data_IF_230148309441
#
_entry.id   IF_230148309441
#
_cell.length_a   1.000
_cell.length_b   1.000
_cell.length_c   1.000
_cell.angle_alpha   90.00
_cell.angle_beta   90.00
_cell.angle_gamma   90.00
#
_symmetry.space_group_name_H-M   'P 1'
#
loop_
_entity.id
_entity.type
_entity.pdbx_description
1 polymer ?
#
# COMPACT_ATOMS: atom_id res chain seq x y z
N UNK A 1 -66.62 -1.67 -27.02
CA UNK A 1 -67.07 -1.27 -25.45
C UNK A 1 -67.58 -2.54 -24.74
N UNK A 2 -66.35 -2.75 -23.97
CA UNK A 2 -65.52 -1.86 -22.76
C UNK A 2 -64.16 -2.19 -22.46
N UNK A 3 -63.75 -1.33 -22.22
CA UNK A 3 -62.05 -1.40 -21.41
C UNK A 3 -61.88 -1.65 -20.52
N UNK A 4 -60.25 -2.28 -20.34
CA UNK A 4 -59.91 -2.81 -18.95
C UNK A 4 -59.77 -1.82 -18.22
N UNK A 5 -59.08 -2.20 -16.74
CA UNK A 5 -58.07 -1.55 -16.14
C UNK A 5 -56.69 -2.08 -15.66
N UNK A 6 -55.92 -1.27 -16.08
CA UNK A 6 -54.70 -1.33 -15.64
C UNK A 6 -54.30 -1.37 -14.34
N UNK A 7 -53.70 -2.15 -13.48
CA UNK A 7 -52.45 -1.81 -12.68
C UNK A 7 -52.25 -2.80 -11.62
N UNK A 8 -51.19 -3.86 -11.51
CA UNK A 8 -49.91 -3.18 -10.70
C UNK A 8 -48.51 -3.88 -11.56
N UNK A 9 -47.39 -3.07 -11.39
CA UNK A 9 -46.04 -3.20 -11.50
C UNK A 9 -45.29 -4.34 -10.56
N UNK A 10 -44.44 -5.18 -11.30
CA UNK A 10 -42.54 -5.15 -10.25
C UNK A 10 -42.89 -6.11 -9.73
N UNK A 11 -41.66 -7.29 -10.08
CA UNK A 11 -41.48 -8.35 -9.33
C UNK A 11 -39.63 -8.50 -10.32
N UNK A 12 -39.26 -7.13 -10.62
CA UNK A 12 -37.31 -7.17 -11.18
C UNK A 12 -36.23 -6.96 -10.02
N UNK A 13 -36.70 -7.47 -9.06
CA UNK A 13 -35.88 -7.08 -7.64
C UNK A 13 -35.92 -8.65 -7.38
N UNK A 14 -34.84 -9.11 -7.30
CA UNK A 14 -33.17 -9.31 -7.39
C UNK A 14 -32.71 -10.12 -8.44
N UNK A 15 -32.20 -9.89 -9.17
CA UNK A 15 -31.11 -10.46 -10.41
C UNK A 15 -30.22 -9.77 -9.17
N UNK A 16 -30.00 -10.40 -8.64
CA UNK A 16 -28.27 -9.46 -7.45
C UNK A 16 -27.61 -9.70 -8.98
N UNK A 17 -27.08 -9.23 -9.86
CA UNK A 17 -26.03 -8.37 -10.48
C UNK A 17 -24.52 -8.83 -9.58
N UNK A 18 -24.98 -9.95 -9.04
CA UNK A 18 -23.12 -9.76 -9.04
C UNK A 18 -22.15 -9.13 -10.25
N UNK A 19 -22.28 -7.83 -10.09
CA UNK A 19 -21.04 -6.74 -10.47
C UNK A 19 -19.99 -7.35 -10.14
N UNK A 20 -19.07 -8.24 -10.53
CA UNK A 20 -17.47 -8.38 -10.20
C UNK A 20 -17.46 -6.86 -9.34
N UNK A 21 -16.86 -7.50 -8.26
CA UNK A 21 -16.53 -6.39 -6.98
C UNK A 21 -15.27 -6.29 -7.96
N UNK A 22 -15.31 -4.85 -8.48
CA UNK A 22 -14.51 -4.09 -9.15
C UNK A 22 -13.05 -3.73 -8.33
N UNK A 23 -12.42 -4.98 -9.08
CA UNK A 23 -10.96 -5.07 -8.41
C UNK A 23 -9.89 -4.17 -8.54
N UNK A 24 -10.67 -2.16 -8.54
CA UNK A 24 -10.34 -1.38 -9.31
C UNK A 24 -9.58 -0.42 -8.06
N UNK A 25 -10.50 -0.93 -7.13
CA UNK A 25 -10.46 0.21 -5.62
C UNK A 25 -9.44 -0.65 -4.30
N UNK A 26 -8.83 -1.59 -4.48
CA UNK A 26 -8.79 -2.19 -3.27
C UNK A 26 -7.32 -2.13 -3.11
N UNK A 27 -6.78 -1.86 -2.50
CA UNK A 27 -4.98 -1.47 -1.78
C UNK A 27 -4.66 -2.95 -1.95
N UNK A 28 -3.57 -3.27 -3.06
CA UNK A 28 -2.74 -4.13 -2.93
C UNK A 28 -1.57 -4.27 -1.90
N UNK A 29 -1.38 -3.29 -0.94
CA UNK A 29 -0.58 -3.33 -0.05
C UNK A 29 -1.35 -3.26 1.38
N UNK A 30 -1.05 -4.38 2.10
CA UNK A 30 -1.39 -4.70 3.27
C UNK A 30 -0.79 -3.58 4.15
N UNK A 31 -1.52 -3.31 5.36
CA UNK A 31 -0.97 -3.26 6.50
C UNK A 31 -0.20 -1.75 6.40
N UNK A 32 -0.37 -0.89 5.24
CA UNK A 32 0.11 0.34 5.15
C UNK A 32 0.75 1.32 5.85
N UNK A 33 -0.36 0.99 6.85
CA UNK A 33 0.03 2.23 8.35
C UNK A 33 0.63 1.92 9.69
N UNK A 34 1.24 0.48 9.20
CA UNK A 34 2.05 -0.11 9.96
C UNK A 34 1.13 -0.27 11.55
N UNK A 35 -0.35 0.18 11.60
CA UNK A 35 -1.27 -0.28 13.02
C UNK A 35 -1.15 -1.38 13.33
N UNK A 36 -0.84 -2.54 13.07
CA UNK A 36 -0.50 -4.17 13.15
C UNK A 36 0.44 -4.37 12.73
N UNK A 37 1.56 -3.82 13.95
CA UNK A 37 2.92 -3.57 13.69
C UNK A 37 3.47 -3.83 12.27
N UNK A 38 4.62 -4.92 12.34
CA UNK A 38 5.05 -4.92 11.18
C UNK A 38 4.76 -6.32 9.75
N UNK A 39 3.43 -6.41 10.51
CA UNK A 39 2.88 -7.54 9.87
C UNK A 39 2.73 -7.09 8.28
N UNK A 40 2.77 -8.41 7.42
CA UNK A 40 2.99 -7.95 5.96
C UNK A 40 4.52 -7.60 5.49
N UNK A 41 5.14 -7.00 6.43
CA UNK A 41 6.42 -6.54 6.02
C UNK A 41 7.45 -6.81 6.32
N UNK A 42 8.49 -6.98 5.36
CA UNK A 42 9.83 -7.35 5.73
C UNK A 42 11.11 -6.71 5.65
N UNK A 43 12.41 -6.31 6.44
CA UNK A 43 13.92 -6.06 6.14
C UNK A 43 14.08 -6.89 5.05
N UNK A 44 14.54 -6.49 4.16
CA UNK A 44 15.47 -7.12 2.90
C UNK A 44 17.11 -6.51 3.50
N UNK A 45 18.29 -7.78 2.71
CA UNK A 45 19.56 -7.50 3.15
C UNK A 45 20.09 -6.77 4.89
N UNK A 46 18.81 -7.68 5.61
CA UNK A 46 19.63 -7.14 6.68
C UNK A 46 19.50 -6.00 7.60
N UNK A 47 18.05 -5.31 6.71
CA UNK A 47 17.69 -4.38 7.09
C UNK A 47 16.54 -4.51 8.33
N UNK A 48 16.68 -3.97 9.33
CA UNK A 48 15.98 -4.25 10.51
C UNK A 48 14.71 -2.95 10.53
N UNK A 49 12.97 -3.53 10.35
CA UNK A 49 12.16 -2.66 10.95
C UNK A 49 12.00 -2.19 12.01
N UNK A 50 11.63 -1.06 12.27
CA UNK A 50 11.50 -0.34 13.92
C UNK A 50 10.45 0.52 13.72
N UNK A 51 9.40 0.42 14.63
CA UNK A 51 8.18 0.99 14.95
C UNK A 51 8.24 2.67 15.61
N UNK A 52 7.80 3.72 15.13
CA UNK A 52 7.72 5.01 15.84
C UNK A 52 6.20 5.52 15.88
N UNK A 53 5.88 6.13 17.12
CA UNK A 53 4.92 7.34 17.32
C UNK A 53 5.72 8.56 17.18
N UNK A 54 7.16 8.85 17.27
CA UNK A 54 7.90 10.04 17.20
C UNK A 54 9.13 9.52 17.12
N UNK A 55 10.21 10.32 16.82
CA UNK A 55 11.59 10.20 16.45
C UNK A 55 11.92 12.04 16.12
N UNK A 56 13.60 12.33 16.67
CA UNK A 56 14.00 13.30 17.11
C UNK A 56 12.94 14.56 17.89
N UNK A 57 12.72 13.82 19.18
CA UNK A 57 12.33 14.82 20.05
C UNK A 57 10.96 15.26 19.66
N UNK A 58 9.79 14.57 19.25
CA UNK A 58 8.98 15.28 18.72
C UNK A 58 8.92 15.79 17.30
N UNK A 59 9.98 15.96 16.41
CA UNK A 59 10.10 16.74 15.37
C UNK A 59 9.54 15.69 13.76
N UNK A 60 9.52 13.90 14.80
CA UNK A 60 8.82 13.39 13.12
C UNK A 60 8.09 12.70 13.52
N UNK A 61 6.85 12.77 13.19
CA UNK A 61 6.12 12.06 13.32
C UNK A 61 5.28 11.39 12.38
N UNK A 62 4.31 10.28 12.45
CA UNK A 62 3.54 9.76 11.20
C UNK A 62 2.14 10.95 10.41
N UNK A 63 2.59 10.44 9.46
CA UNK A 63 1.53 11.82 8.42
C UNK A 63 0.10 11.31 8.53
N UNK A 64 -0.13 10.37 9.10
CA UNK A 64 -1.38 9.41 9.58
C UNK A 64 -0.99 8.52 9.87
N UNK A 65 -1.94 7.74 11.13
CA UNK A 65 -2.10 6.92 11.44
C UNK A 65 -1.27 6.79 13.25
N UNK A 66 -1.02 6.10 13.81
CA UNK A 66 -0.83 6.07 14.82
C UNK A 66 1.24 6.16 14.82
N UNK A 67 1.67 5.35 14.57
CA UNK A 67 3.20 5.09 14.00
C UNK A 67 3.66 4.98 12.87
N UNK A 68 4.87 5.21 12.69
CA UNK A 68 5.53 4.71 11.25
C UNK A 68 6.82 3.72 11.39
N UNK A 69 7.26 3.40 10.15
CA UNK A 69 7.97 2.38 10.18
C UNK A 69 9.81 3.38 9.44
N UNK A 70 11.02 2.66 10.63
CA UNK A 70 11.91 2.83 10.04
C UNK A 70 12.84 1.89 9.62
N UNK A 71 13.76 2.23 8.51
CA UNK A 71 14.48 1.22 8.41
C UNK A 71 15.94 1.12 9.02
N UNK A 72 16.07 0.80 10.04
CA UNK A 72 17.39 0.60 10.72
C UNK A 72 18.57 -0.62 9.89
N UNK A 73 19.92 0.04 10.44
CA UNK A 73 20.66 -1.09 10.27
C UNK A 73 21.09 -1.26 8.54
N UNK A 74 20.72 -0.45 7.58
CA UNK A 74 21.00 -0.93 6.61
C UNK A 74 22.56 -0.16 6.27
N UNK A 75 23.53 -1.92 5.54
CA UNK A 75 24.82 -1.62 5.31
C UNK A 75 24.76 -1.33 3.43
N UNK A 76 24.09 -1.43 3.16
CA UNK A 76 23.81 -1.34 1.27
C UNK A 76 22.78 -1.13 0.48
N UNK A 77 22.85 0.26 -0.29
CA UNK A 77 22.17 0.95 -0.86
C UNK A 77 21.13 -0.20 -1.25
N UNK A 78 20.90 -1.66 -1.45
CA UNK A 78 19.25 -2.09 -1.35
C UNK A 78 18.76 -2.66 -0.33
N UNK A 79 19.56 -1.94 0.66
CA UNK A 79 18.51 -2.94 1.78
C UNK A 79 17.70 -2.14 2.00
N UNK A 80 16.43 -2.35 2.63
CA UNK A 80 15.37 -1.37 2.81
C UNK A 80 13.53 -2.68 3.24
N UNK A 81 12.90 -1.38 3.25
CA UNK A 81 11.86 -2.59 3.79
C UNK A 81 11.07 -2.91 2.32
N UNK A 82 10.47 -3.96 2.57
CA UNK A 82 9.54 -4.51 1.66
C UNK A 82 8.18 -5.28 1.89
N UNK A 83 7.43 -5.41 1.02
CA UNK A 83 6.26 -6.52 1.22
C UNK A 83 6.00 -7.47 0.11
N UNK A 84 5.51 -8.73 0.22
CA UNK A 84 5.64 -9.71 -1.08
C UNK A 84 4.26 -9.22 -1.56
N UNK A 85 3.44 -8.98 -2.86
CA UNK A 85 2.52 -8.86 -3.32
C UNK A 85 1.98 -9.43 -4.14
N UNK A 86 2.10 -10.62 -4.51
CA UNK A 86 1.92 -11.91 -5.36
C UNK A 86 1.02 -12.49 -5.10
N UNK A 87 -0.02 -12.28 -6.28
CA UNK A 87 -1.40 -12.96 -5.88
C UNK A 87 -2.47 -11.69 -5.78
N UNK A 88 -1.97 -9.88 -5.00
CA UNK A 88 -2.59 -9.04 -5.69
C UNK A 88 -2.17 -8.07 -6.85
N UNK A 89 -1.10 -8.53 -7.54
CA UNK A 89 -1.16 -7.74 -8.65
C UNK A 89 -1.60 -8.76 -9.96
N UNK A 90 -2.38 -7.50 -10.84
CA UNK A 90 -2.64 -8.25 -11.73
C UNK A 90 -2.25 -7.58 -12.94
N UNK A 91 -1.91 -8.59 -13.81
CA UNK A 91 -1.55 -8.11 -15.38
C UNK A 91 -2.19 -7.24 -16.34
N UNK A 92 -1.35 -6.20 -16.86
CA UNK A 92 -1.85 -4.88 -17.50
C UNK A 92 -2.81 -4.10 -17.18
N UNK A 93 -2.90 -4.20 -15.52
CA UNK A 93 -3.78 -3.02 -14.65
C UNK A 93 -2.21 -2.10 -14.18
N UNK A 94 -2.90 -0.80 -14.34
CA UNK A 94 -1.98 0.63 -13.86
C UNK A 94 -2.38 0.44 -12.59
N UNK A 95 -1.13 0.77 -11.86
CA UNK A 95 -1.29 0.84 -9.71
C UNK A 95 -0.32 2.22 -9.47
N UNK A 96 -1.00 3.10 -8.83
CA UNK A 96 -0.31 4.34 -8.21
C UNK A 96 0.37 3.69 -7.13
N UNK A 97 1.66 4.21 -6.71
CA UNK A 97 1.77 3.81 -5.46
C UNK A 97 2.83 4.97 -5.05
N UNK A 98 2.11 5.82 -3.56
CA UNK A 98 2.21 6.43 -2.88
C UNK A 98 2.49 6.16 -1.85
N UNK A 99 4.21 6.95 -1.35
CA UNK A 99 4.61 6.60 0.72
C UNK A 99 5.41 8.22 0.51
N UNK A 100 4.89 8.24 1.75
CA UNK A 100 5.74 9.63 2.51
C UNK A 100 7.16 8.74 3.22
N UNK A 101 8.10 9.68 2.74
CA UNK A 101 9.45 9.22 3.24
C UNK A 101 10.27 10.55 3.75
N UNK A 102 10.17 9.93 5.14
CA UNK A 102 11.90 11.34 6.08
C UNK A 102 13.08 10.78 5.60
N UNK A 103 13.67 11.15 5.71
CA UNK A 103 15.54 10.68 6.11
C UNK A 103 15.62 11.46 7.12
N UNK A 104 16.18 10.96 8.18
CA UNK A 104 16.70 10.90 8.98
C UNK A 104 18.32 10.41 9.60
N UNK A 105 19.01 11.33 10.08
CA UNK A 105 20.47 10.93 10.37
C UNK A 105 21.76 12.14 10.19
N UNK A 106 22.59 12.01 11.08
CA UNK A 106 23.52 12.70 11.03
C UNK A 106 24.24 13.14 9.50
N UNK A 107 24.01 14.88 9.71
CA UNK A 107 25.04 15.59 8.24
C UNK A 107 24.06 15.11 6.71
N UNK A 108 23.01 14.45 7.27
CA UNK A 108 22.08 14.13 5.94
C UNK A 108 21.15 14.97 5.30
N UNK A 109 21.61 16.05 4.30
CA UNK A 109 20.86 17.21 3.60
C UNK A 109 20.01 16.57 2.42
N UNK A 110 20.51 15.50 1.55
CA UNK A 110 19.76 15.00 0.15
C UNK A 110 19.74 13.56 0.31
N UNK A 111 18.84 12.78 -0.39
CA UNK A 111 18.70 10.95 -0.46
C UNK A 111 18.13 11.24 -1.69
N UNK A 112 18.36 9.72 -2.23
CA UNK A 112 18.03 8.96 -3.11
C UNK A 112 16.87 8.46 -3.01
N UNK A 113 15.70 9.05 -3.10
CA UNK A 113 14.62 7.28 -2.68
C UNK A 113 13.94 6.66 -3.84
N UNK A 114 14.44 5.56 -3.61
CA UNK A 114 14.50 4.94 -4.85
C UNK A 114 12.71 3.83 -4.80
N UNK A 115 12.21 3.35 -6.20
CA UNK A 115 11.41 2.37 -5.61
C UNK A 115 11.97 1.18 -6.45
N UNK A 116 12.04 0.16 -6.27
CA UNK A 116 12.08 -1.74 -6.80
C UNK A 116 11.18 -2.59 -6.66
N UNK A 117 10.14 -3.95 -7.25
CA UNK A 117 9.30 -4.27 -7.40
C UNK A 117 9.57 -5.08 -8.63
N UNK A 118 9.86 -6.66 -7.96
CA UNK A 118 10.78 -7.58 -8.35
C UNK A 118 9.59 -8.91 -8.44
N UNK A 119 9.75 -9.17 -10.35
CA UNK A 119 8.86 -10.57 -10.25
C UNK A 119 8.98 -10.79 -11.69
N UNK A 120 8.84 -11.91 -12.35
CA UNK A 120 9.25 -11.84 -13.70
C UNK A 120 8.66 -10.96 -14.51
N UNK A 121 9.81 -10.15 -15.22
CA UNK A 121 9.98 -9.67 -16.52
C UNK A 121 8.99 -8.30 -16.29
N UNK A 122 10.19 -7.51 -15.74
CA UNK A 122 9.71 -5.75 -15.75
C UNK A 122 9.41 -4.94 -14.60
N UNK A 123 10.17 -4.34 -14.44
CA UNK A 123 10.50 -3.01 -13.54
C UNK A 123 9.69 -3.07 -12.49
N UNK A 124 10.44 -2.07 -11.19
CA UNK A 124 10.64 -2.09 -10.25
C UNK A 124 10.43 -0.48 -9.46
N UNK A 125 9.52 -0.86 -7.88
CA UNK A 125 8.79 -0.22 -6.67
C UNK A 125 9.62 -0.66 -5.15
N UNK A 126 10.52 -0.04 -4.43
CA UNK A 126 11.11 -0.65 -3.39
C UNK A 126 12.02 0.50 -2.28
N UNK A 127 11.24 1.04 -1.33
CA UNK A 127 11.94 2.56 -1.13
C UNK A 127 13.21 2.15 -0.91
N UNK A 128 14.45 3.06 -0.93
CA UNK A 128 15.53 3.01 -0.68
C UNK A 128 16.24 4.82 -0.99
N UNK A 129 16.50 5.08 0.21
CA UNK A 129 17.31 6.14 0.59
C UNK A 129 18.65 6.00 0.09
#
# INVERSE_FOLDING_TARGET
>A
MESQPMNKANDDSAVLDKRADCVGDKDIILNPKFEDGVRNWSGRGGCKIVLHDSMADGKIVPQSGKVFASATKRTQSWNGIHQEITGRVQRKLAYDVTAVVHIFGKNVTTATVKALLYGFKQKIIAIST
#
